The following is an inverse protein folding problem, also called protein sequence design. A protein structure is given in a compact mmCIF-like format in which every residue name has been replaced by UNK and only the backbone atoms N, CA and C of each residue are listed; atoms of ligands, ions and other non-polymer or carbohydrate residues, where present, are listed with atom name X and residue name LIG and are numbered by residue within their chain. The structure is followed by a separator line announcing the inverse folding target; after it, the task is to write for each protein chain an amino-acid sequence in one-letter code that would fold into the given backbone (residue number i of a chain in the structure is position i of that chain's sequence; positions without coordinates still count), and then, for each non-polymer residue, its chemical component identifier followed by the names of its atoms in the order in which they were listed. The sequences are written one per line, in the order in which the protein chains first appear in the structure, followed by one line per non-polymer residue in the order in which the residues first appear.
data_IF_437600864522
#
_entry.id   IF_437600864522
#
_cell.length_a   1.000
_cell.length_b   1.000
_cell.length_c   1.000
_cell.angle_alpha   90.00
_cell.angle_beta   90.00
_cell.angle_gamma   90.00
#
_symmetry.space_group_name_H-M   'P 1'
#
loop_
_entity.id
_entity.type
_entity.pdbx_description
1 polymer ?
#
# COMPACT_ATOMS: atom_id res chain seq x y z
N UNK A 1 3.46 -0.09 4.31
CA UNK A 1 2.52 -1.12 4.40
C UNK A 1 3.54 -1.64 3.40
N UNK A 2 2.95 -3.63 3.65
CA UNK A 2 3.36 -4.48 3.02
C UNK A 2 2.46 -5.27 2.95
N UNK A 3 2.60 -6.34 1.87
CA UNK A 3 2.22 -7.73 1.84
C UNK A 3 2.85 -8.69 2.60
N UNK A 4 3.89 -8.08 2.59
CA UNK A 4 5.17 -9.32 2.76
C UNK A 4 6.24 -9.13 4.32
N UNK A 5 5.40 -9.97 5.25
CA UNK A 5 5.92 -10.23 6.99
C UNK A 5 7.74 -9.82 6.35
N UNK A 6 8.10 -10.25 4.90
CA UNK A 6 9.77 -10.61 5.25
C UNK A 6 10.24 -9.83 4.87
N UNK A 7 9.53 -8.46 4.33
CA UNK A 7 9.71 -7.08 3.25
C UNK A 7 9.45 -6.14 4.77
N UNK A 8 8.39 -6.43 5.54
CA UNK A 8 8.25 -5.75 6.88
C UNK A 8 9.36 -5.68 7.84
N UNK A 9 10.31 -7.03 7.69
CA UNK A 9 11.11 -7.22 8.46
C UNK A 9 12.79 -6.96 7.98
N UNK A 10 12.83 -6.61 6.41
CA UNK A 10 13.57 -5.99 6.58
C UNK A 10 13.75 -4.35 6.27
N UNK A 11 12.52 -4.00 6.58
CA UNK A 11 12.93 -2.41 7.07
C UNK A 11 12.77 -2.19 8.69
N UNK A 12 12.69 -2.82 9.53
CA UNK A 12 12.63 -3.41 10.61
C UNK A 12 14.14 -3.29 10.87
N UNK A 13 15.06 -4.15 10.00
CA UNK A 13 16.75 -4.22 10.52
C UNK A 13 17.07 -2.60 9.77
N UNK A 14 17.03 -2.05 8.76
CA UNK A 14 17.23 -0.68 8.20
C UNK A 14 16.46 0.17 8.98
N UNK A 15 15.68 0.17 10.00
CA UNK A 15 15.15 1.38 10.79
C UNK A 15 15.99 1.34 12.07
N UNK A 16 16.17 0.02 12.74
CA UNK A 16 17.42 -0.36 13.58
C UNK A 16 18.50 0.20 13.56
N UNK A 17 19.40 0.14 12.37
CA UNK A 17 20.79 0.52 11.65
C UNK A 17 20.56 1.90 11.62
N UNK A 18 19.50 2.91 11.31
CA UNK A 18 19.47 4.15 11.37
C UNK A 18 18.59 4.99 12.33
N UNK A 19 18.96 4.36 13.38
CA UNK A 19 17.87 4.57 14.80
C UNK A 19 16.67 5.28 14.72
N UNK A 20 15.90 4.73 13.59
CA UNK A 20 14.92 5.34 13.86
C UNK A 20 13.60 4.28 14.72
N UNK A 21 13.07 5.41 15.66
CA UNK A 21 12.10 4.43 16.30
C UNK A 21 10.31 4.00 15.45
N UNK A 22 10.44 2.73 16.02
CA UNK A 22 8.90 2.41 15.09
C UNK A 22 8.17 1.14 15.97
N UNK A 23 6.94 1.34 15.34
CA UNK A 23 6.18 0.03 15.96
C UNK A 23 6.13 -0.57 14.70
N UNK A 24 5.63 -2.16 15.11
CA UNK A 24 5.48 -3.44 14.06
C UNK A 24 3.81 -3.86 14.61
N UNK A 25 3.16 -4.00 13.40
CA UNK A 25 1.72 -5.21 13.94
C UNK A 25 2.24 -6.30 13.46
N UNK A 26 2.63 -7.48 14.61
CA UNK A 26 2.87 -8.74 14.07
C UNK A 26 1.54 -10.29 14.08
N UNK A 27 0.46 -9.14 14.60
CA UNK A 27 -1.15 -10.09 14.83
C UNK A 27 -2.20 -8.82 15.19
N UNK A 28 -3.46 -9.71 15.22
CA UNK A 28 -4.37 -8.41 15.76
C UNK A 28 -4.60 -8.32 17.49
N UNK A 29 -3.87 -9.36 18.35
CA UNK A 29 -3.75 -9.37 19.72
C UNK A 29 -3.45 -8.33 20.18
N UNK A 30 -2.36 -7.46 19.51
CA UNK A 30 -1.58 -6.43 20.12
C UNK A 30 -1.97 -5.34 19.48
N UNK A 31 -3.01 -4.91 18.42
CA UNK A 31 -3.62 -3.98 17.79
C UNK A 31 -3.54 -2.40 18.57
N UNK A 32 -4.23 -2.70 19.80
CA UNK A 32 -4.53 -1.50 20.45
C UNK A 32 -3.60 -1.07 20.84
N UNK A 33 -2.50 -1.81 21.87
CA UNK A 33 -1.36 -1.03 22.30
C UNK A 33 -0.23 -0.60 21.48
N UNK A 34 -0.47 -1.57 20.41
CA UNK A 34 0.75 -1.03 19.29
C UNK A 34 0.07 0.83 18.98
N UNK A 35 -0.79 0.58 18.53
CA UNK A 35 -1.23 1.87 17.58
C UNK A 35 -1.83 2.96 19.11
N UNK A 36 -1.65 2.57 20.34
CA UNK A 36 -1.23 3.37 21.65
C UNK A 36 -0.13 3.71 21.52
N UNK A 37 0.28 3.15 21.32
CA UNK A 37 2.77 3.58 21.33
C UNK A 37 2.36 4.52 20.09
N UNK A 38 1.94 3.96 19.37
CA UNK A 38 2.23 4.43 17.97
C UNK A 38 1.92 6.09 18.18
N UNK A 39 0.93 6.93 18.63
CA UNK A 39 0.00 7.37 19.26
C UNK A 39 0.44 8.33 20.18
N UNK A 40 0.92 7.58 21.22
CA UNK A 40 1.31 8.55 22.81
C UNK A 40 2.67 8.90 22.29
N UNK A 41 3.30 8.22 22.24
CA UNK A 41 5.16 8.08 21.78
C UNK A 41 5.23 9.07 20.89
N UNK A 42 5.68 10.23 21.07
CA UNK A 42 6.17 11.42 20.74
C UNK A 42 7.27 11.39 19.41
N UNK A 43 7.87 10.16 20.02
CA UNK A 43 8.78 9.64 19.70
C UNK A 43 9.18 8.71 18.80
N UNK A 44 8.11 8.29 18.82
CA UNK A 44 7.73 6.91 17.81
C UNK A 44 7.86 7.91 15.45
N UNK A 45 8.28 7.01 14.81
CA UNK A 45 8.60 7.86 13.34
C UNK A 45 7.65 7.05 12.75
N UNK A 46 7.52 5.89 12.49
CA UNK A 46 6.93 4.61 12.18
C UNK A 46 6.03 4.11 12.20
N UNK A 47 4.74 3.41 11.56
CA UNK A 47 4.67 1.97 11.95
C UNK A 47 4.35 0.84 10.90
N UNK A 48 4.63 0.24 10.96
CA UNK A 48 4.95 -1.23 9.96
C UNK A 48 3.83 -1.89 10.22
N UNK A 49 2.64 -1.82 8.93
CA UNK A 49 1.96 -2.13 9.14
C UNK A 49 1.76 -3.47 7.44
N UNK A 50 1.28 -5.05 8.10
CA UNK A 50 0.63 -5.76 6.80
C UNK A 50 -0.42 -4.83 6.38
N UNK A 51 -0.28 -5.32 5.35
CA UNK A 51 -1.88 -4.96 4.09
C UNK A 51 -2.90 -5.81 4.86
N UNK A 52 -2.33 -7.13 4.56
CA UNK A 52 -3.63 -8.33 5.13
C UNK A 52 -4.44 -7.93 6.48
N UNK A 53 -3.47 -7.61 7.98
CA UNK A 53 -4.27 -7.30 8.92
C UNK A 53 -4.45 -5.95 9.29
N UNK A 54 -5.00 -5.49 7.94
CA UNK A 54 -5.30 -3.90 7.98
C UNK A 54 -7.26 -4.42 8.14
N UNK A 55 -7.22 -4.29 9.10
CA UNK A 55 -8.98 -4.65 9.78
C UNK A 55 -9.14 -2.88 8.95
N UNK A 56 -11.07 -3.49 8.75
CA UNK A 56 -11.88 -2.30 8.06
C UNK A 56 -12.24 -1.82 9.71
N UNK A 57 -11.35 -0.18 9.11
CA UNK A 57 -11.86 0.57 10.21
C UNK A 57 -10.78 1.47 10.88
N UNK A 58 -9.58 1.35 10.82
CA UNK A 58 -8.11 1.77 11.70
C UNK A 58 -8.47 3.34 11.01
N UNK A 59 -7.81 3.97 12.14
CA UNK A 59 -7.68 5.27 12.07
C UNK A 59 -6.06 5.93 12.39
N UNK A 60 -5.88 6.11 11.05
CA UNK A 60 -3.97 6.64 11.42
C UNK A 60 -3.54 8.11 11.03
N UNK A 61 -4.50 8.78 11.49
CA UNK A 61 -4.45 10.54 11.56
C UNK A 61 -3.24 10.93 12.20
N UNK A 62 -2.16 10.44 12.93
CA UNK A 62 -1.29 11.01 13.79
C UNK A 62 0.04 10.87 12.25
N UNK A 63 -0.11 9.87 11.63
CA UNK A 63 0.98 9.60 10.27
C UNK A 63 0.64 10.87 9.44
N UNK A 64 1.59 11.55 8.22
CA UNK A 64 1.24 12.38 7.59
C UNK A 64 1.68 11.37 6.07
N UNK A 65 2.55 10.40 6.06
CA UNK A 65 3.29 9.91 4.94
C UNK A 65 2.85 8.31 5.24
N UNK A 66 2.31 8.11 3.92
CA UNK A 66 2.35 6.50 3.76
C UNK A 66 3.38 5.83 2.33
N UNK A 67 3.93 4.74 2.75
CA UNK A 67 5.08 4.26 2.06
C UNK A 67 4.07 2.89 1.40
N UNK A 68 4.02 2.88 0.20
CA UNK A 68 3.61 1.86 -0.41
C UNK A 68 4.76 0.89 -0.86
N UNK A 69 5.79 -0.07 -0.32
CA UNK A 69 7.02 -0.23 -0.59
C UNK A 69 6.64 -1.40 -1.67
N UNK A 70 5.57 -1.87 -2.29
CA UNK A 70 5.70 -2.83 -3.75
C UNK A 70 4.29 -2.36 -4.22
N UNK A 71 3.78 -2.34 -5.12
CA UNK A 71 2.75 -2.26 -6.12
C UNK A 71 1.91 -3.36 -5.89
N UNK A 72 0.18 -3.22 -5.43
CA UNK A 72 -0.51 -4.53 -5.59
C UNK A 72 -1.20 -4.47 -6.76
N UNK A 73 -1.89 -5.50 -7.55
CA UNK A 73 -2.29 -6.07 -8.33
C UNK A 73 -4.17 -5.22 -8.51
N UNK A 74 -4.37 -4.96 -6.94
CA UNK A 74 -5.44 -4.41 -6.79
C UNK A 74 -5.66 -2.85 -6.18
N UNK A 75 -5.75 -2.10 -6.99
CA UNK A 75 -5.94 -0.82 -7.03
C UNK A 75 -6.55 -0.18 -5.35
N UNK A 76 -7.70 -1.04 -5.20
CA UNK A 76 -8.70 -0.92 -4.25
C UNK A 76 -8.30 -1.35 -2.68
N UNK A 77 -6.89 -1.79 -2.76
CA UNK A 77 -6.60 -2.52 -1.35
C UNK A 77 -5.89 -1.14 -1.09
N UNK A 78 -5.20 -0.59 -1.94
CA UNK A 78 -3.78 0.32 -1.75
C UNK A 78 -4.83 1.70 -1.29
N UNK A 79 -5.83 2.10 -1.95
CA UNK A 79 -6.50 3.26 -1.72
C UNK A 79 -7.24 2.78 -0.52
N UNK A 80 -7.47 1.89 0.04
CA UNK A 80 -8.28 1.46 1.65
C UNK A 80 -6.90 1.76 2.40
N UNK A 81 -6.18 1.15 2.36
CA UNK A 81 -4.72 1.68 2.90
C UNK A 81 -4.37 3.21 2.91
N UNK A 82 -4.32 3.84 1.86
CA UNK A 82 -3.95 4.92 2.00
C UNK A 82 -5.14 6.38 3.10
N UNK A 83 -6.39 5.72 2.75
CA UNK A 83 -7.43 5.69 3.32
C UNK A 83 -8.04 5.95 4.42
N UNK A 84 -7.09 5.46 5.76
CA UNK A 84 -6.90 4.76 6.65
C UNK A 84 -6.14 6.18 7.57
N UNK A 85 -4.59 7.21 6.65
CA UNK A 85 -4.52 7.99 6.66
C UNK A 85 -4.86 9.31 6.33
N UNK A 86 -5.26 9.01 4.97
CA UNK A 86 -6.01 10.26 4.16
C UNK A 86 -7.37 9.96 4.95
N UNK A 87 -7.66 10.88 5.61
CA UNK A 87 -9.04 11.11 6.12
C UNK A 87 -9.57 12.50 6.36
N UNK A 88 -10.81 12.90 6.59
CA UNK A 88 -11.55 13.97 6.68
C UNK A 88 -11.20 14.44 7.63
N UNK A 89 -10.67 13.60 8.96
CA UNK A 89 -10.21 14.25 10.07
C UNK A 89 -8.96 15.07 10.53
N UNK A 90 -7.75 14.18 9.56
CA UNK A 90 -6.30 15.27 9.32
C UNK A 90 -6.65 16.07 9.06
N UNK A 91 -5.97 17.22 9.63
CA UNK A 91 -5.39 18.70 9.44
C UNK A 91 -4.25 18.47 8.30
N UNK A 92 -3.63 17.68 8.62
CA UNK A 92 -2.43 17.89 8.07
C UNK A 92 -2.32 17.12 6.34
N UNK A 93 -1.43 17.98 5.41
CA UNK A 93 -1.18 17.22 3.79
C UNK A 93 -0.99 15.98 4.25
N UNK A 94 -1.41 14.89 3.21
CA UNK A 94 -0.78 13.35 3.30
C UNK A 94 -0.03 13.02 2.10
N UNK A 95 1.34 12.44 2.39
CA UNK A 95 1.82 12.18 1.04
C UNK A 95 2.16 10.79 1.02
N UNK A 96 1.78 10.36 -0.40
CA UNK A 96 1.34 9.03 -0.38
C UNK A 96 2.98 8.55 -1.60
N UNK A 97 3.94 7.82 -1.14
CA UNK A 97 5.53 7.04 -1.64
C UNK A 97 4.77 5.98 -1.94
N UNK A 98 5.05 5.51 -3.18
CA UNK A 98 5.15 4.27 -3.93
C UNK A 98 6.55 3.84 -4.51
N UNK A 99 6.83 2.96 -3.89
CA UNK A 99 8.12 2.84 -4.90
C UNK A 99 7.85 1.13 -5.39
N UNK A 100 8.40 1.94 -6.48
CA UNK A 100 8.41 1.09 -8.01
C UNK A 100 9.49 0.60 -8.72
N UNK A 101 10.23 -0.63 -8.77
CA UNK A 101 11.30 -1.06 -9.75
C UNK A 101 11.24 -0.86 -10.66
N UNK A 102 12.12 0.26 -11.53
CA UNK A 102 12.21 0.14 -12.90
C UNK A 102 12.45 -0.72 -13.85
N UNK A 103 11.72 -0.98 -15.00
CA UNK A 103 12.14 -1.77 -15.88
C UNK A 103 11.89 -3.57 -15.29
N UNK A 104 10.67 -3.45 -14.50
CA UNK A 104 10.44 -5.07 -13.37
C UNK A 104 8.70 -5.01 -14.34
N UNK A 105 8.48 -5.95 -13.55
CA UNK A 105 6.82 -6.11 -13.51
C UNK A 105 6.06 -5.09 -12.74
N UNK A 106 6.68 -4.45 -11.81
CA UNK A 106 6.47 -3.62 -10.84
C UNK A 106 6.04 -2.55 -11.63
N UNK A 107 6.27 -1.98 -12.42
CA UNK A 107 6.00 -0.70 -13.17
C UNK A 107 5.16 -1.05 -14.09
N UNK A 108 4.62 -2.37 -15.12
CA UNK A 108 3.65 -2.67 -15.62
C UNK A 108 2.42 -2.57 -14.05
N UNK A 109 2.54 -3.40 -13.30
CA UNK A 109 1.06 -2.96 -12.03
C UNK A 109 0.96 -1.89 -12.05
N UNK A 110 2.14 -0.71 -11.60
CA UNK A 110 1.81 0.58 -11.46
C UNK A 110 1.18 1.20 -12.73
N UNK A 111 1.48 0.92 -13.83
CA UNK A 111 0.76 1.58 -14.97
C UNK A 111 -0.83 1.08 -15.22
N UNK A 112 -0.94 -0.48 -14.80
CA UNK A 112 -2.15 -0.86 -14.92
C UNK A 112 -3.57 0.26 -14.26
N UNK A 113 -2.84 0.87 -12.97
CA UNK A 113 -3.58 1.49 -12.47
C UNK A 113 -3.98 3.23 -12.97
N UNK A 114 -3.27 3.23 -13.90
CA UNK A 114 -3.35 4.58 -14.44
C UNK A 114 -4.11 4.77 -15.57
N UNK A 115 -4.36 3.51 -16.20
CA UNK A 115 -5.17 2.81 -17.52
C UNK A 115 -6.69 2.89 -16.78
N UNK A 116 -6.65 2.71 -15.33
CA UNK A 116 -7.51 1.90 -14.99
C UNK A 116 -8.49 3.34 -14.74
N UNK A 117 -9.57 3.59 -15.48
CA UNK A 117 -10.26 5.34 -14.88
C UNK A 117 -10.17 5.48 -14.17
N UNK A 118 -10.01 6.64 -13.38
CA UNK A 118 -10.10 6.79 -11.92
C UNK A 118 -11.23 6.64 -11.66
N UNK A 119 -12.07 6.53 -10.40
CA UNK A 119 -13.09 6.48 -9.58
C UNK A 119 -13.37 7.54 -9.09
N UNK A 120 -13.19 8.51 -9.90
CA UNK A 120 -13.18 10.49 -9.43
C UNK A 120 -14.40 10.98 -10.01
N UNK A 121 -15.34 10.13 -10.58
CA UNK A 121 -16.47 10.81 -11.07
C UNK A 121 -18.07 9.63 -10.63
N UNK A 122 -18.60 10.42 -9.73
CA UNK A 122 -19.70 9.65 -8.89
C UNK A 122 -20.55 9.72 -9.39
N UNK A 123 -20.94 8.50 -9.99
CA UNK A 123 -22.53 7.95 -10.33
C UNK A 123 -22.69 6.80 -9.59
N UNK A 124 -23.68 6.33 -8.86
CA UNK A 124 -23.62 5.14 -8.35
C UNK A 124 -24.81 3.87 -8.65
N UNK A 125 -24.13 4.18 -9.55
CA UNK A 125 -25.03 2.89 -10.71
C UNK A 125 -24.11 1.83 -11.11
N UNK A 126 -23.22 1.15 -10.95
CA UNK A 126 -22.33 -0.32 -11.21
C UNK A 126 -21.94 -1.05 -10.32
N UNK A 127 -23.04 -0.87 -8.83
CA UNK A 127 -22.92 -1.66 -7.65
C UNK A 127 -23.46 -3.09 -8.12
N UNK A 128 -22.76 -3.80 -9.24
CA UNK A 128 -23.77 -5.15 -9.65
C UNK A 128 -22.27 -5.72 -9.06
N UNK A 129 -22.20 -6.98 -8.27
CA UNK A 129 -21.69 -8.78 -7.79
C UNK A 129 -20.31 -8.31 -8.57
N UNK A 130 -19.45 -7.88 -7.07
CA UNK A 130 -17.96 -8.53 -7.28
C UNK A 130 -17.92 -9.50 -5.89
N UNK A 131 -18.17 -10.93 -6.61
CA UNK A 131 -18.12 -12.25 -5.39
C UNK A 131 -16.58 -12.09 -5.70
N UNK A 132 -15.85 -12.77 -3.86
CA UNK A 132 -15.07 -12.83 -3.54
C UNK A 132 -14.29 -14.39 -4.35
N UNK A 133 -14.49 -14.18 -5.46
CA UNK A 133 -13.56 -14.94 -6.32
C UNK A 133 -11.91 -14.19 -6.89
N UNK A 134 -10.71 -14.69 -6.10
CA UNK A 134 -9.58 -14.14 -6.53
C UNK A 134 -10.00 -13.85 -7.73
N UNK A 135 -9.43 -12.44 -8.12
CA UNK A 135 -9.68 -11.92 -9.69
C UNK A 135 -8.68 -12.21 -10.75
N UNK A 136 -9.07 -13.61 -11.37
CA UNK A 136 -7.80 -14.47 -12.01
C UNK A 136 -7.63 -13.46 -13.35
N UNK A 137 -6.23 -12.48 -13.15
CA UNK A 137 -5.96 -12.03 -14.52
C UNK A 137 -6.34 -12.85 -15.70
N UNK A 138 -7.03 -12.13 -16.33
CA UNK A 138 -7.13 -12.37 -17.69
C UNK A 138 -5.90 -12.32 -18.72
N UNK A 139 -5.93 -12.87 -19.94
CA UNK A 139 -4.67 -13.35 -20.36
C UNK A 139 -4.36 -11.89 -21.06
N UNK A 140 -4.91 -10.75 -21.41
CA UNK A 140 -4.38 -9.37 -21.78
C UNK A 140 -4.08 -8.60 -20.46
N UNK A 141 -3.94 -9.28 -19.75
CA UNK A 141 -3.69 -8.55 -18.20
C UNK A 141 -2.51 -9.33 -18.27
N UNK A 142 -2.04 -10.53 -18.22
CA UNK A 142 -0.61 -11.09 -17.76
C UNK A 142 0.00 -11.09 -18.87
N UNK A 143 -0.17 -10.86 -20.28
CA UNK A 143 0.80 -10.55 -21.56
C UNK A 143 1.15 -8.93 -21.39
N UNK A 144 0.36 -8.05 -20.72
CA UNK A 144 0.60 -6.66 -20.42
C UNK A 144 1.79 -6.88 -19.20
N UNK A 145 1.73 -7.63 -18.49
CA UNK A 145 2.15 -7.67 -16.90
C UNK A 145 3.66 -7.63 -17.30
N UNK A 146 3.38 -8.63 -18.46
CA UNK A 146 5.09 -9.90 -18.43
C UNK A 146 5.84 -9.72 -20.12
N UNK A 147 5.04 -8.37 -20.97
CA UNK A 147 5.33 -7.75 -21.68
C UNK A 147 6.96 -7.47 -21.63
N UNK A 148 8.00 -8.03 -22.66
CA UNK A 148 9.09 -7.32 -22.32
C UNK A 148 9.02 -6.12 -23.43
N UNK A 149 9.21 -5.17 -22.52
CA UNK A 149 9.79 -3.43 -23.23
C UNK A 149 10.48 -3.75 -24.58
N UNK A 150 11.16 -3.55 -25.39
CA UNK A 150 11.48 -3.28 -26.98
C UNK A 150 12.74 -3.23 -26.04
N UNK A 151 13.95 -3.64 -26.23
CA UNK A 151 15.30 -3.52 -25.79
C UNK A 151 15.19 -1.96 -27.02
N UNK A 152 15.69 -0.92 -26.72
CA UNK A 152 16.10 0.06 -27.45
C UNK A 152 17.72 -0.54 -27.44
N UNK A 153 18.10 -1.21 -28.75
CA UNK A 153 19.40 -1.55 -29.03
C UNK A 153 20.40 0.08 -29.04
N UNK A 154 21.02 -0.18 -27.60
CA UNK A 154 21.99 0.72 -27.54
C UNK A 154 23.53 0.53 -28.62
N UNK A 155 23.36 1.35 -29.27
CA UNK A 155 24.37 1.62 -30.40
C UNK A 155 25.72 2.01 -29.48
#
# INVERSE_FOLDING_TARGET
FSVWDDMLSLLEKAFRANDIRFCRLHGQTNLESTLASFRQCGDMRALLLPLSRGANGLNLVEAQHVFLVEPLLNSAVEAQAVGRVHRMSQLRATTVHRFIVAGTVEEAIHKSHERAPSESDGSPQKRAKQTNEAKCLSWDQLSFLFSVPATDDVE
#
